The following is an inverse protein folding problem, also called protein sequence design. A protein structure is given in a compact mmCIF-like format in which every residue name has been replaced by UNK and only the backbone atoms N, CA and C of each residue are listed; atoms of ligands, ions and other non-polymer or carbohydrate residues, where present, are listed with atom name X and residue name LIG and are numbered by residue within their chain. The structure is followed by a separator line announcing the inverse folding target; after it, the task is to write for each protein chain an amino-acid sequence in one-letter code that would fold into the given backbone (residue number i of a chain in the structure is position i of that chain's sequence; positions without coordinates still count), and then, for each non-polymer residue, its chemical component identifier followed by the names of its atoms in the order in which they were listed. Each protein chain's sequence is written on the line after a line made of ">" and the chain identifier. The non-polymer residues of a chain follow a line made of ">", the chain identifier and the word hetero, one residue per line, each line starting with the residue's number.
data_IF_398716215387
#
_entry.id   IF_398716215387
#
_cell.length_a   1.000
_cell.length_b   1.000
_cell.length_c   1.000
_cell.angle_alpha   90.00
_cell.angle_beta   90.00
_cell.angle_gamma   90.00
#
_symmetry.space_group_name_H-M   'P 1'
#
loop_
_entity.id
_entity.type
_entity.pdbx_description
1 polymer ?
#
# COMPACT_ATOMS: atom_id res chain seq x y z
N UNK A 1 59.13 40.90 46.86
CA UNK A 1 58.93 41.84 48.01
C UNK A 1 57.17 42.41 47.51
N UNK A 2 56.31 41.54 47.67
CA UNK A 2 55.49 41.20 48.57
C UNK A 2 54.23 42.62 48.40
N UNK A 3 53.03 41.63 48.85
CA UNK A 3 52.16 42.78 49.09
C UNK A 3 50.70 42.68 48.15
N UNK A 4 49.69 41.56 49.01
CA UNK A 4 48.73 41.69 48.38
C UNK A 4 47.43 42.63 48.37
N UNK A 5 46.33 42.66 47.63
CA UNK A 5 44.86 43.41 47.66
C UNK A 5 44.29 43.96 48.13
N UNK A 6 42.87 44.45 48.59
CA UNK A 6 42.23 44.50 47.38
C UNK A 6 41.51 45.07 46.39
N UNK A 7 40.86 44.71 45.50
CA UNK A 7 39.92 45.19 44.69
C UNK A 7 38.33 45.59 45.29
N UNK A 8 38.25 46.82 45.27
CA UNK A 8 36.36 47.08 45.02
C UNK A 8 35.74 46.89 44.45
N UNK A 9 34.60 46.35 44.66
CA UNK A 9 33.78 46.33 43.15
C UNK A 9 33.35 47.83 42.75
N UNK A 10 32.63 47.68 41.55
CA UNK A 10 32.12 48.56 40.43
C UNK A 10 31.45 47.59 39.71
N UNK A 11 30.53 47.76 39.63
CA UNK A 11 28.69 47.65 38.86
C UNK A 11 29.18 47.72 37.36
N UNK A 12 28.83 47.01 36.54
CA UNK A 12 28.43 47.32 35.40
C UNK A 12 27.49 46.40 34.52
N UNK A 13 26.18 46.62 34.64
CA UNK A 13 24.77 45.74 34.25
C UNK A 13 24.84 45.02 33.14
N UNK A 14 24.92 43.56 32.67
CA UNK A 14 24.29 42.88 31.11
C UNK A 14 22.84 42.25 31.81
N UNK A 15 21.98 43.29 31.04
CA UNK A 15 20.75 42.94 31.43
C UNK A 15 20.73 41.17 30.85
N UNK A 16 20.68 40.30 31.35
CA UNK A 16 20.36 38.84 30.13
C UNK A 16 18.39 39.24 30.67
N UNK A 17 18.18 38.96 29.75
CA UNK A 17 16.12 39.06 29.42
C UNK A 17 16.22 37.51 29.76
N UNK A 18 16.09 36.95 30.88
CA UNK A 18 15.44 35.59 30.89
C UNK A 18 14.15 35.37 30.62
N UNK A 19 13.98 35.08 29.30
CA UNK A 19 12.65 34.67 28.84
C UNK A 19 12.37 33.52 29.24
N UNK A 20 11.01 33.24 29.47
CA UNK A 20 10.76 31.89 30.65
C UNK A 20 10.22 31.25 29.45
N UNK A 21 11.27 30.23 29.39
CA UNK A 21 10.52 28.93 28.82
C UNK A 21 9.17 28.51 29.07
N UNK A 22 8.43 28.21 28.45
CA UNK A 22 7.18 27.55 29.18
C UNK A 22 7.83 26.14 29.51
N UNK A 23 7.09 25.68 30.84
CA UNK A 23 7.49 24.41 31.46
C UNK A 23 6.85 23.35 30.29
N UNK A 24 7.07 22.80 29.30
CA UNK A 24 7.03 21.46 28.66
C UNK A 24 6.34 20.43 29.75
N UNK A 25 5.00 20.37 30.09
CA UNK A 25 4.52 19.69 31.10
C UNK A 25 3.66 19.60 30.08
N UNK A 26 3.58 18.29 29.00
CA UNK A 26 2.89 17.87 28.64
C UNK A 26 3.08 16.61 27.75
N UNK A 27 3.45 15.39 28.26
CA UNK A 27 3.71 14.23 27.71
C UNK A 27 3.01 14.00 26.64
N UNK A 28 2.74 13.89 25.05
CA UNK A 28 1.85 13.51 24.28
C UNK A 28 2.28 12.31 24.05
N UNK A 29 1.49 11.67 25.23
CA UNK A 29 1.48 10.30 24.94
C UNK A 29 1.29 9.44 23.47
N UNK A 30 2.03 8.93 22.96
CA UNK A 30 2.13 8.47 21.73
C UNK A 30 0.66 8.29 21.23
N UNK A 31 0.43 8.94 19.82
CA UNK A 31 -0.83 8.41 19.38
C UNK A 31 -0.90 7.19 18.50
N UNK A 32 -1.20 5.97 19.24
CA UNK A 32 -1.42 5.29 18.92
C UNK A 32 -3.14 4.93 18.39
N UNK A 33 -3.74 4.02 17.22
CA UNK A 33 -5.07 3.23 17.53
C UNK A 33 -5.13 2.54 17.03
N UNK A 34 -6.04 1.86 17.62
CA UNK A 34 -6.35 -0.17 17.14
C UNK A 34 -7.73 -0.08 16.80
N UNK A 35 -8.37 -0.98 16.02
CA UNK A 35 -9.28 -1.48 15.64
C UNK A 35 -9.83 -2.80 16.86
N UNK A 36 -8.42 -3.81 16.41
CA UNK A 36 -8.32 -4.72 17.38
C UNK A 36 -6.99 -4.89 18.02
N UNK A 37 -6.94 -5.28 19.27
CA UNK A 37 -5.61 -6.06 19.86
C UNK A 37 -4.99 -7.01 19.02
N UNK A 38 -3.63 -6.48 19.56
CA UNK A 38 -3.28 -7.79 18.45
C UNK A 38 -3.47 -9.53 18.62
N UNK A 39 -4.09 -9.63 19.93
CA UNK A 39 -4.57 -10.74 20.81
C UNK A 39 -6.36 -11.08 19.33
N UNK A 40 -6.62 -10.17 19.50
CA UNK A 40 -7.87 -9.75 18.68
C UNK A 40 -7.50 -10.12 17.13
N UNK A 41 -6.71 -9.41 16.72
CA UNK A 41 -6.11 -9.32 15.32
C UNK A 41 -5.86 -10.81 15.08
N UNK A 42 -5.23 -11.76 15.89
CA UNK A 42 -4.60 -13.06 15.57
C UNK A 42 -6.13 -13.93 15.75
N UNK A 43 -6.94 -13.51 16.48
CA UNK A 43 -8.36 -14.49 16.46
C UNK A 43 -9.31 -13.86 15.50
N UNK A 44 -9.31 -12.76 14.78
CA UNK A 44 -10.27 -12.45 13.99
C UNK A 44 -9.90 -12.17 12.55
N UNK A 45 -8.23 -12.34 12.35
CA UNK A 45 -7.87 -12.08 10.65
C UNK A 45 -8.27 -13.69 10.08
N UNK A 46 -9.10 -12.75 8.34
CA UNK A 46 -9.38 -14.06 7.98
C UNK A 46 -7.77 -14.49 7.32
N UNK A 47 -7.48 -15.80 7.51
CA UNK A 47 -6.84 -16.17 7.02
C UNK A 47 -7.48 -16.15 4.82
N UNK A 48 -6.33 -16.07 4.47
CA UNK A 48 -6.47 -15.31 2.65
C UNK A 48 -7.57 -16.73 1.96
N UNK A 49 -8.53 -16.42 1.49
CA UNK A 49 -10.01 -17.68 1.13
C UNK A 49 -9.80 -18.12 -0.06
N UNK A 50 -8.96 -17.53 -0.85
CA UNK A 50 -8.36 -18.42 -2.25
C UNK A 50 -7.46 -17.66 -2.68
N UNK A 51 -6.79 -18.02 -4.06
CA UNK A 51 -5.90 -17.65 -5.00
C UNK A 51 -6.07 -16.25 -5.54
N UNK A 52 -5.41 -15.21 -5.27
CA UNK A 52 -5.41 -13.78 -5.47
C UNK A 52 -6.64 -13.12 -5.01
N UNK A 53 -7.11 -13.59 -3.45
CA UNK A 53 -8.30 -13.08 -3.52
C UNK A 53 -8.35 -12.34 -1.67
N UNK A 54 -7.01 -11.53 -1.80
CA UNK A 54 -6.30 -10.63 -0.58
C UNK A 54 -7.56 -9.70 -0.83
N UNK A 55 -8.27 -9.02 -1.32
CA UNK A 55 -9.27 -8.25 -1.85
C UNK A 55 -10.39 -8.54 -1.12
N UNK A 56 -10.45 -9.78 -1.73
CA UNK A 56 -11.92 -10.31 -0.75
C UNK A 56 -11.66 -10.69 0.79
N UNK A 57 -10.60 -11.16 0.69
CA UNK A 57 -10.26 -11.07 2.43
C UNK A 57 -9.83 -9.99 3.24
N UNK A 58 -9.73 -9.22 2.57
CA UNK A 58 -9.88 -7.33 3.07
C UNK A 58 -10.94 -7.35 3.37
N UNK A 59 -11.95 -7.25 2.48
CA UNK A 59 -13.37 -6.96 2.62
C UNK A 59 -13.85 -7.14 3.79
N UNK A 60 -13.74 -9.09 3.96
CA UNK A 60 -14.31 -9.73 5.29
C UNK A 60 -13.83 -9.16 6.77
N UNK A 61 -12.71 -8.97 6.19
CA UNK A 61 -11.78 -8.81 7.40
C UNK A 61 -12.73 -6.67 7.69
N UNK A 62 -12.46 -5.94 7.08
CA UNK A 62 -13.75 -4.94 7.15
C UNK A 62 -14.73 -4.91 7.41
N UNK A 63 -15.57 -6.07 6.98
CA UNK A 63 -17.23 -5.88 7.33
C UNK A 63 -17.09 -6.10 8.78
N UNK A 64 -15.99 -7.41 9.22
CA UNK A 64 -16.12 -7.85 10.83
C UNK A 64 -15.64 -6.80 11.73
N UNK A 65 -14.54 -6.09 11.53
CA UNK A 65 -14.47 -4.58 12.10
C UNK A 65 -15.48 -3.68 12.29
N UNK A 66 -16.64 -3.64 11.22
CA UNK A 66 -17.89 -2.76 11.48
C UNK A 66 -18.94 -3.46 11.93
N UNK A 67 -18.25 -4.80 12.51
CA UNK A 67 -20.05 -5.90 13.36
C UNK A 67 -20.62 -5.75 12.30
N UNK A 68 -20.26 -6.25 10.77
CA UNK A 68 -21.06 -7.20 10.21
C UNK A 68 -20.69 -8.28 9.70
N UNK A 69 -21.70 -9.65 10.01
CA UNK A 69 -21.04 -10.66 9.39
C UNK A 69 -21.37 -10.68 8.11
N UNK A 70 -20.29 -11.43 7.43
CA UNK A 70 -20.76 -12.27 6.29
C UNK A 70 -20.11 -12.97 5.61
N UNK A 71 -20.21 -14.64 4.76
CA UNK A 71 -19.83 -15.27 4.84
C UNK A 71 -18.89 -14.76 3.72
N UNK A 72 -17.57 -15.41 4.09
CA UNK A 72 -16.39 -14.91 3.06
C UNK A 72 -16.85 -15.16 1.30
N UNK A 73 -17.56 -16.23 1.03
CA UNK A 73 -18.11 -16.36 -0.24
C UNK A 73 -19.08 -15.34 -0.77
N UNK A 74 -19.91 -14.86 0.04
CA UNK A 74 -20.49 -13.54 -0.40
C UNK A 74 -19.44 -12.80 -0.69
N UNK A 75 -18.64 -12.47 0.09
CA UNK A 75 -17.09 -10.97 -0.11
C UNK A 75 -17.13 -11.05 -1.47
N UNK A 76 -16.23 -12.78 -1.59
CA UNK A 76 -15.27 -12.75 -3.11
C UNK A 76 -16.33 -12.97 -3.92
N UNK A 77 -17.09 -13.37 -4.27
CA UNK A 77 -18.52 -12.69 -5.15
C UNK A 77 -19.20 -11.40 -5.38
N UNK A 78 -19.27 -10.62 -4.37
CA UNK A 78 -19.33 -9.10 -4.67
C UNK A 78 -17.84 -8.23 -5.18
N UNK A 79 -16.78 -8.75 -4.64
CA UNK A 79 -15.64 -8.24 -5.26
C UNK A 79 -15.05 -8.46 -6.56
N UNK A 80 -15.54 -9.65 -6.73
CA UNK A 80 -15.48 -10.17 -8.43
C UNK A 80 -13.66 -10.14 -8.40
N UNK A 81 -12.86 -11.20 -7.92
CA UNK A 81 -11.09 -10.88 -8.12
C UNK A 81 -11.29 -11.84 -9.57
N UNK A 82 -10.40 -11.05 -10.23
CA UNK A 82 -9.68 -11.53 -11.48
C UNK A 82 -8.86 -12.60 -11.29
N UNK A 83 -8.80 -13.59 -12.08
CA UNK A 83 -7.46 -15.17 -11.72
C UNK A 83 -6.22 -14.44 -12.70
N UNK A 84 -5.59 -15.11 -12.24
CA UNK A 84 -4.39 -15.19 -13.29
C UNK A 84 -4.54 -16.00 -14.23
N UNK A 85 -4.50 -16.21 -15.10
CA UNK A 85 -3.86 -16.86 -16.55
C UNK A 85 -2.51 -17.73 -16.29
N UNK A 86 -2.18 -18.35 -15.87
CA UNK A 86 -0.63 -18.91 -15.23
C UNK A 86 -0.54 -19.85 -16.15
N UNK A 87 -1.42 -20.62 -17.11
CA UNK A 87 -1.04 -21.52 -18.30
C UNK A 87 -1.05 -20.63 -19.55
N UNK A 88 -1.07 -19.41 -19.83
CA UNK A 88 -1.70 -18.92 -21.10
C UNK A 88 -0.35 -18.59 -21.81
N UNK A 89 -0.46 -18.89 -23.00
CA UNK A 89 0.56 -17.63 -23.85
C UNK A 89 1.05 -16.46 -23.03
N UNK A 90 2.23 -16.08 -23.03
CA UNK A 90 3.37 -15.05 -23.12
C UNK A 90 1.90 -13.80 -22.90
N UNK A 91 1.23 -13.67 -24.03
CA UNK A 91 0.54 -12.13 -24.02
C UNK A 91 -0.57 -12.03 -23.18
N UNK A 92 -1.60 -13.32 -23.33
CA UNK A 92 -2.72 -13.73 -22.40
C UNK A 92 -2.12 -13.20 -21.08
N UNK A 93 -0.97 -14.21 -20.58
CA UNK A 93 -0.23 -14.17 -19.39
C UNK A 93 -0.43 -12.77 -18.83
N UNK A 94 0.09 -12.00 -19.60
CA UNK A 94 0.78 -11.28 -19.31
C UNK A 94 -0.50 -9.76 -18.64
N UNK A 95 -1.72 -9.71 -20.00
CA UNK A 95 -3.15 -9.11 -19.41
C UNK A 95 -3.59 -9.24 -18.51
N UNK A 96 -3.37 -11.06 -18.12
CA UNK A 96 -4.26 -11.25 -16.68
C UNK A 96 -3.42 -10.90 -15.63
N UNK A 97 -2.49 -10.59 -15.62
CA UNK A 97 -0.91 -10.44 -14.34
C UNK A 97 -1.78 -8.95 -14.21
N UNK A 98 -1.76 -8.42 -15.67
CA UNK A 98 -2.01 -6.71 -15.02
C UNK A 98 -3.64 -6.44 -14.39
N UNK A 99 -4.45 -7.27 -14.53
CA UNK A 99 -5.55 -7.15 -13.94
C UNK A 99 -6.07 -8.07 -12.83
N UNK A 100 -5.11 -9.24 -12.49
CA UNK A 100 -5.29 -10.07 -11.14
C UNK A 100 -5.02 -9.44 -9.91
N UNK A 101 -6.35 -9.97 -9.23
CA UNK A 101 -6.91 -9.59 -7.94
C UNK A 101 -7.66 -9.16 -8.22
N UNK A 102 -7.31 -7.55 -7.15
CA UNK A 102 -8.88 -6.64 -7.34
C UNK A 102 -8.83 -5.30 -6.98
N UNK A 103 -9.06 -4.48 -7.67
CA UNK A 103 -8.38 -3.34 -7.85
C UNK A 103 -9.48 -2.21 -6.32
N UNK A 104 -8.86 -1.25 -5.84
CA UNK A 104 -9.44 -0.72 -4.74
C UNK A 104 -11.48 -0.15 -5.33
N UNK A 105 -11.60 -0.10 -6.26
CA UNK A 105 -12.79 0.40 -6.69
C UNK A 105 -13.57 -1.26 -6.62
N UNK A 106 -13.20 -2.14 -7.08
CA UNK A 106 -13.40 -3.29 -6.50
C UNK A 106 -14.01 -3.76 -5.03
N UNK A 107 -13.38 -3.65 -4.48
CA UNK A 107 -13.34 -3.34 -3.15
C UNK A 107 -14.39 -2.46 -2.26
N UNK A 108 -14.33 -1.31 -2.58
CA UNK A 108 -15.69 -0.16 -2.17
C UNK A 108 -16.91 -0.83 -2.92
N UNK A 109 -16.94 -1.70 -3.63
CA UNK A 109 -18.34 -1.94 -4.51
C UNK A 109 -18.95 -3.13 -3.87
N UNK A 110 -18.00 -4.03 -3.80
CA UNK A 110 -17.60 -5.32 -2.79
C UNK A 110 -18.03 -5.13 -1.70
N UNK A 111 -17.67 -4.37 -0.73
CA UNK A 111 -18.27 -4.10 0.74
C UNK A 111 -19.54 -3.13 0.78
N UNK A 112 -19.75 -2.38 0.03
CA UNK A 112 -20.85 -1.71 -0.32
C UNK A 112 -22.24 -3.14 -0.46
N UNK A 113 -21.68 -3.62 -1.79
CA UNK A 113 -22.98 -5.14 -1.98
C UNK A 113 -23.24 -6.31 -1.09
N UNK A 114 -21.88 -6.43 -0.39
CA UNK A 114 -21.84 -7.21 0.53
C UNK A 114 -22.67 -7.13 2.06
N UNK A 115 -22.56 -5.86 2.13
CA UNK A 115 -23.17 -5.33 3.18
C UNK A 115 -24.60 -4.74 3.31
N UNK A 116 -25.09 -4.69 2.15
CA UNK A 116 -26.24 -4.61 1.82
C UNK A 116 -26.83 -3.21 1.72
N UNK A 117 -25.46 -2.57 1.40
CA UNK A 117 -25.60 -1.20 1.10
C UNK A 117 -25.21 -0.10 2.85
N UNK A 118 -24.73 -1.22 3.97
CA UNK A 118 -24.57 -0.09 4.59
C UNK A 118 -23.79 0.44 5.10
N UNK A 119 -22.07 -0.01 4.57
CA UNK A 119 -20.52 0.37 3.79
C UNK A 119 -20.48 0.74 2.95
N UNK A 120 -19.74 2.19 3.18
CA UNK A 120 -19.28 2.84 2.17
C UNK A 120 -17.97 3.07 2.43
N UNK A 121 -16.41 3.23 1.56
CA UNK A 121 -15.09 3.19 0.99
C UNK A 121 -14.92 4.64 0.15
N UNK A 122 -13.65 4.85 0.56
CA UNK A 122 -13.22 5.88 -0.09
C UNK A 122 -11.82 5.86 -0.22
N UNK A 123 -10.99 6.07 -1.47
CA UNK A 123 -9.86 5.31 -1.75
C UNK A 123 -9.04 6.78 -1.59
N UNK A 124 -7.97 7.06 -1.17
CA UNK A 124 -7.13 8.12 -0.90
C UNK A 124 -5.89 7.41 -1.70
N UNK A 125 -5.41 7.95 -3.11
CA UNK A 125 -4.15 7.64 -3.82
C UNK A 125 -3.02 8.58 -2.84
N UNK A 126 -2.22 7.62 -2.83
CA UNK A 126 -0.79 8.05 -2.24
C UNK A 126 0.53 8.27 -2.97
N UNK A 127 -0.13 8.14 -4.60
CA UNK A 127 0.94 8.04 -5.52
C UNK A 127 0.30 9.12 -6.38
N UNK A 128 0.79 10.32 -7.20
CA UNK A 128 1.86 11.05 -6.93
C UNK A 128 2.23 11.26 -5.64
N UNK A 129 3.79 11.37 -5.21
CA UNK A 129 3.70 11.67 -3.57
C UNK A 129 2.55 12.67 -2.97
N UNK A 130 2.00 12.35 -2.08
CA UNK A 130 1.04 13.20 -0.78
C UNK A 130 2.10 13.78 0.22
N UNK A 131 1.66 15.06 0.74
CA UNK A 131 2.08 15.76 2.08
C UNK A 131 0.85 15.18 2.81
N UNK A 132 1.54 13.59 3.66
CA UNK A 132 0.60 13.67 4.69
C UNK A 132 1.61 12.85 5.91
N UNK A 133 1.45 13.00 6.77
CA UNK A 133 2.34 12.24 8.07
C UNK A 133 0.93 10.80 8.38
N UNK A 134 1.45 9.61 7.94
CA UNK A 134 0.68 8.48 7.37
C UNK A 134 0.21 7.94 9.06
N UNK A 135 1.23 7.83 9.59
CA UNK A 135 0.86 7.26 11.31
C UNK A 135 -0.24 8.24 11.82
N UNK A 136 0.08 9.82 12.05
CA UNK A 136 -1.21 10.50 13.04
C UNK A 136 -2.43 10.30 11.90
N UNK A 137 -2.50 10.48 10.76
CA UNK A 137 -3.58 10.76 9.86
C UNK A 137 -4.34 9.07 9.50
N UNK A 138 -3.55 7.65 9.48
CA UNK A 138 -4.95 6.64 10.00
C UNK A 138 -5.04 6.83 11.42
N UNK A 139 -4.44 7.37 12.49
CA UNK A 139 -4.73 6.88 13.98
C UNK A 139 -5.87 8.16 13.91
N UNK A 140 -6.05 9.01 13.57
CA UNK A 140 -7.39 9.89 13.18
C UNK A 140 -8.52 9.04 12.62
N UNK A 141 -8.91 8.33 11.82
CA UNK A 141 -9.81 7.66 11.23
C UNK A 141 -10.10 6.07 12.05
N UNK A 142 -8.58 5.48 12.46
CA UNK A 142 -9.03 4.40 13.46
C UNK A 142 -9.98 4.72 15.19
N UNK A 143 -9.47 5.56 15.21
CA UNK A 143 -10.08 6.92 16.30
C UNK A 143 -12.07 6.71 16.40
N UNK A 144 -11.58 6.91 15.13
CA UNK A 144 -13.45 7.21 14.79
C UNK A 144 -14.41 5.74 14.00
N UNK A 145 -13.55 4.89 14.43
CA UNK A 145 -13.94 3.61 13.94
C UNK A 145 -13.80 3.48 12.21
N UNK A 146 -13.02 4.20 11.88
CA UNK A 146 -13.47 4.26 10.50
C UNK A 146 -11.68 2.94 10.21
N UNK A 147 -12.02 2.42 9.08
CA UNK A 147 -11.39 0.83 9.00
C UNK A 147 -10.46 1.07 7.54
N UNK A 148 -8.86 1.31 7.62
CA UNK A 148 -8.50 1.45 6.54
C UNK A 148 -8.25 0.15 5.73
N UNK A 149 -7.80 0.01 4.50
CA UNK A 149 -6.75 -1.15 3.68
C UNK A 149 -5.90 -0.29 3.40
N UNK A 150 -4.61 -1.08 3.26
CA UNK A 150 -3.76 -0.55 2.51
C UNK A 150 -3.63 -1.60 1.42
N UNK A 151 -3.67 -0.49 -0.21
CA UNK A 151 -3.70 -0.78 -1.78
C UNK A 151 -1.90 -0.78 -1.56
N UNK A 152 -0.95 -2.20 -1.67
CA UNK A 152 0.17 -2.18 -1.55
C UNK A 152 0.61 -2.28 -2.39
N UNK A 153 2.09 -1.92 -2.98
CA UNK A 153 3.09 -2.26 -4.33
C UNK A 153 4.27 -3.19 -3.27
N UNK A 154 4.25 -4.74 -2.82
CA UNK A 154 5.04 -5.27 -2.81
C UNK A 154 6.11 -5.30 -3.22
N UNK A 155 6.50 -5.07 -4.23
CA UNK A 155 7.36 -5.15 -5.53
C UNK A 155 8.62 -3.92 -4.59
N UNK A 156 8.08 -3.08 -3.84
CA UNK A 156 8.98 -1.92 -3.32
C UNK A 156 9.46 -2.18 -1.61
N UNK A 157 10.65 -1.60 -1.66
CA UNK A 157 11.04 -1.24 0.03
C UNK A 157 11.59 -2.73 0.23
N UNK A 158 11.86 -3.95 -0.78
CA UNK A 158 12.28 -5.23 -0.54
C UNK A 158 13.70 -4.75 -0.36
N UNK A 159 14.29 -5.85 0.74
CA UNK A 159 15.80 -5.63 1.65
C UNK A 159 16.71 -5.76 0.19
N UNK A 160 17.90 -5.34 0.65
CA UNK A 160 18.98 -5.92 -0.68
C UNK A 160 19.34 -7.66 -0.33
N UNK A 161 19.51 -8.40 -1.38
CA UNK A 161 19.70 -9.41 -1.75
C UNK A 161 17.72 -10.34 -1.34
N UNK A 162 16.84 -9.72 -1.32
CA UNK A 162 15.89 -10.65 -1.21
C UNK A 162 15.10 -10.71 -2.23
N UNK A 163 14.24 -11.98 -2.40
CA UNK A 163 13.59 -11.80 -3.69
C UNK A 163 11.94 -11.06 -4.22
N UNK A 164 11.87 -10.51 -4.74
CA UNK A 164 11.17 -9.27 -5.39
C UNK A 164 9.44 -10.15 -5.27
N UNK A 165 8.65 -9.71 -4.56
CA UNK A 165 7.32 -10.49 -4.21
C UNK A 165 6.72 -10.26 -5.28
N UNK A 166 6.08 -11.26 -6.37
CA UNK A 166 5.46 -11.62 -7.53
C UNK A 166 3.97 -10.35 -7.25
N UNK A 167 3.53 -9.78 -6.40
CA UNK A 167 2.07 -9.18 -5.41
C UNK A 167 2.22 -7.64 -5.88
N UNK A 168 1.05 -6.91 -6.28
CA UNK A 168 0.12 -6.26 -5.22
C UNK A 168 -0.58 -6.52 -4.64
N UNK A 169 -0.67 -6.13 -3.00
CA UNK A 169 -1.77 -6.92 -2.19
C UNK A 169 -2.33 -5.77 -1.42
N UNK A 170 -3.58 -6.45 -0.70
CA UNK A 170 -4.13 -5.64 0.29
C UNK A 170 -4.52 -6.15 1.20
N UNK A 171 -4.53 -5.38 2.37
CA UNK A 171 -3.97 -5.69 4.09
C UNK A 171 -5.33 -4.69 4.63
N UNK A 172 -5.57 -5.29 5.37
CA UNK A 172 -6.42 -4.39 6.54
C UNK A 172 -5.22 -3.82 7.34
N UNK A 173 -5.49 -2.27 7.76
CA UNK A 173 -4.81 -2.26 8.92
C UNK A 173 -5.79 -1.90 9.89
N UNK A 174 -5.32 -3.12 10.72
CA UNK A 174 -5.85 -2.89 12.45
C UNK A 174 -5.27 -1.97 13.53
N UNK A 175 -4.22 -1.29 13.04
CA UNK A 175 -3.91 -0.26 14.17
C UNK A 175 -2.39 0.58 13.95
N UNK A 176 -2.31 1.49 14.14
CA UNK A 176 -0.71 2.20 14.33
C UNK A 176 -0.26 2.62 15.37
N UNK A 177 0.98 2.80 15.68
CA UNK A 177 1.65 3.09 16.67
C UNK A 177 2.50 4.18 16.49
N UNK A 178 3.77 4.29 17.12
CA UNK A 178 4.89 5.52 17.15
C UNK A 178 5.85 4.71 15.93
N UNK A 179 5.90 5.40 14.99
CA UNK A 179 6.53 4.87 13.30
C UNK A 179 6.30 3.29 12.77
N UNK A 180 4.91 2.95 13.43
CA UNK A 180 4.58 1.69 12.56
C UNK A 180 3.12 1.35 12.51
N UNK A 181 2.79 0.37 11.87
CA UNK A 181 1.53 -0.09 10.80
C UNK A 181 1.25 -1.35 11.18
N UNK A 182 0.66 -2.19 11.94
CA UNK A 182 0.09 -3.29 12.01
C UNK A 182 -1.11 -3.41 10.96
N UNK A 183 -0.50 -4.75 10.81
CA UNK A 183 -2.02 -4.72 8.97
C UNK A 183 -2.30 -6.45 9.68
N UNK A 184 -3.28 -6.99 8.65
CA UNK A 184 -3.75 -8.46 9.00
C UNK A 184 -3.75 -9.13 7.47
N UNK A 185 -3.68 -10.02 7.53
CA UNK A 185 -3.48 -11.02 6.17
C UNK A 185 -2.46 -10.63 5.27
N UNK A 186 -1.55 -11.37 5.67
CA UNK A 186 -0.67 -11.66 7.21
C UNK A 186 -0.99 -10.72 7.96
N UNK A 187 -0.81 -11.38 9.35
CA UNK A 187 -0.46 -10.53 10.88
C UNK A 187 1.09 -10.17 10.39
N UNK A 188 1.27 -8.86 10.12
CA UNK A 188 1.99 -7.66 10.20
C UNK A 188 2.74 -7.05 10.86
N UNK A 189 3.63 -6.20 10.98
CA UNK A 189 3.95 -5.03 11.44
C UNK A 189 5.08 -4.55 10.79
N UNK A 190 4.87 -3.86 10.82
CA UNK A 190 6.07 -2.43 9.65
C UNK A 190 6.09 -1.38 9.72
N UNK A 191 7.27 -0.79 9.34
CA UNK A 191 7.75 0.86 9.56
C UNK A 191 6.58 1.72 8.93
N UNK A 192 6.73 2.91 9.20
CA UNK A 192 5.87 3.39 8.21
C UNK A 192 6.63 4.09 6.92
N UNK A 193 8.52 4.51 7.54
CA UNK A 193 8.68 4.47 6.46
C UNK A 193 8.45 3.36 5.16
N UNK A 194 8.75 2.01 5.27
CA UNK A 194 8.15 1.03 4.34
C UNK A 194 6.89 0.90 4.13
N UNK A 195 6.05 1.36 4.76
CA UNK A 195 4.72 1.11 4.16
C UNK A 195 3.89 2.53 3.18
N UNK A 196 4.80 3.58 3.49
CA UNK A 196 4.57 4.63 3.01
C UNK A 196 5.10 4.43 1.09
N UNK A 197 6.78 4.11 1.35
CA UNK A 197 7.48 3.51 0.21
C UNK A 197 6.10 2.42 -0.84
N UNK A 198 5.65 1.48 0.04
CA UNK A 198 4.84 0.35 -1.10
C UNK A 198 3.47 1.40 -0.61
N UNK A 199 2.93 1.96 -0.70
CA UNK A 199 1.81 2.85 -0.70
C UNK A 199 1.66 4.64 -1.57
N UNK A 200 2.90 4.24 -2.35
CA UNK A 200 3.77 5.54 -2.88
C UNK A 200 4.37 5.01 -4.38
N UNK A 201 3.59 3.99 -4.79
CA UNK A 201 4.29 3.72 -6.07
C UNK A 201 3.14 3.69 -7.52
N UNK A 202 3.48 4.07 -8.68
CA UNK A 202 2.98 3.73 -10.02
C UNK A 202 2.25 2.78 -9.83
N UNK A 203 0.92 2.47 -10.73
CA UNK A 203 0.43 1.76 -11.02
C UNK A 203 1.08 0.89 -12.22
N UNK A 204 2.09 -0.19 -11.78
CA UNK A 204 3.17 -1.31 -12.56
C UNK A 204 3.73 -2.40 -11.37
N UNK A 205 3.08 -3.49 -12.50
CA UNK A 205 3.65 -4.83 -11.73
C UNK A 205 5.13 -5.25 -12.62
N UNK A 206 5.91 -5.57 -12.01
CA UNK A 206 7.17 -6.39 -12.30
C UNK A 206 6.86 -8.22 -12.51
N UNK A 207 7.10 -8.33 -13.88
CA UNK A 207 7.21 -9.33 -14.07
C UNK A 207 8.17 -10.62 -14.41
N UNK A 208 8.67 -11.09 -13.83
CA UNK A 208 9.90 -11.99 -13.47
C UNK A 208 10.36 -13.00 -14.87
N UNK A 209 11.80 -12.29 -14.87
CA UNK A 209 12.35 -13.23 -16.15
C UNK A 209 12.01 -14.67 -16.48
N UNK A 210 11.71 -15.44 -15.68
CA UNK A 210 11.52 -17.37 -15.33
C UNK A 210 10.16 -17.51 -16.20
N UNK A 211 9.11 -16.26 -15.44
CA UNK A 211 7.80 -16.70 -15.84
C UNK A 211 7.60 -16.23 -17.25
N UNK A 212 8.35 -15.15 -18.08
CA UNK A 212 8.42 -14.75 -19.33
C UNK A 212 8.76 -15.73 -20.03
N UNK A 213 10.13 -16.22 -19.94
CA UNK A 213 10.96 -17.23 -20.71
C UNK A 213 10.24 -18.79 -20.84
N UNK A 214 9.30 -18.94 -19.42
CA UNK A 214 8.51 -20.21 -19.65
C UNK A 214 7.62 -20.10 -20.52
N UNK A 215 6.85 -18.60 -20.85
CA UNK A 215 5.97 -18.81 -21.45
C UNK A 215 6.04 -18.40 -23.10
N UNK A 216 7.21 -18.31 -23.37
CA UNK A 216 7.90 -17.85 -24.37
C UNK A 216 7.55 -18.90 -25.70
N UNK A 217 7.16 -19.04 -26.88
CA UNK A 217 6.88 -19.80 -27.47
C UNK A 217 6.92 -19.46 -29.09
N UNK A 218 7.92 -19.76 -29.80
CA UNK A 218 8.46 -19.34 -31.17
C UNK A 218 7.53 -19.14 -31.80
N UNK A 219 6.24 -19.20 -31.85
CA UNK A 219 5.42 -18.20 -32.71
C UNK A 219 4.87 -17.06 -31.99
N UNK A 220 4.70 -16.76 -30.72
CA UNK A 220 3.80 -15.59 -29.80
C UNK A 220 3.90 -14.52 -30.68
N UNK A 221 2.71 -13.69 -30.78
CA UNK A 221 2.79 -12.66 -31.49
C UNK A 221 2.78 -11.68 -30.69
N UNK A 222 3.78 -10.90 -30.56
CA UNK A 222 4.24 -9.93 -29.49
C UNK A 222 3.36 -8.40 -29.95
N UNK A 223 3.52 -8.53 -31.14
CA UNK A 223 2.49 -7.35 -31.28
C UNK A 223 1.28 -6.57 -31.01
N UNK A 224 0.47 -8.06 -30.69
CA UNK A 224 -0.80 -8.36 -29.80
C UNK A 224 -0.78 -7.12 -28.42
N UNK A 225 0.22 -7.06 -27.89
CA UNK A 225 0.46 -6.10 -26.58
C UNK A 225 0.94 -4.62 -26.80
N UNK A 226 1.59 -4.39 -28.41
CA UNK A 226 1.69 -3.10 -28.19
C UNK A 226 -0.15 -2.49 -29.26
N UNK A 227 -0.71 -3.50 -29.66
CA UNK A 227 -2.21 -3.60 -30.30
C UNK A 227 -3.34 -3.00 -29.57
N UNK A 228 -3.15 -3.48 -28.36
CA UNK A 228 -4.33 -2.81 -27.34
C UNK A 228 -4.62 -1.63 -27.15
N UNK A 229 -5.78 -1.10 -27.48
CA UNK A 229 -5.75 -0.01 -27.57
C UNK A 229 -6.86 0.43 -26.10
N UNK A 230 -7.01 -0.62 -25.07
CA UNK A 230 -7.85 -0.24 -24.24
C UNK A 230 -6.76 0.73 -23.20
N UNK A 231 -5.70 -0.09 -22.92
CA UNK A 231 -4.52 0.83 -22.38
C UNK A 231 -3.43 1.23 -22.68
N UNK A 232 -3.30 2.70 -22.80
CA UNK A 232 -1.74 3.28 -23.58
C UNK A 232 -0.95 2.93 -22.82
N UNK A 233 -1.06 2.55 -21.88
CA UNK A 233 0.30 2.14 -20.68
C UNK A 233 1.18 1.26 -21.10
N UNK A 234 0.64 0.13 -21.93
CA UNK A 234 1.27 -1.10 -22.24
C UNK A 234 2.43 -0.53 -23.49
N UNK A 235 2.14 0.66 -23.94
CA UNK A 235 2.77 1.43 -25.36
C UNK A 235 3.66 2.22 -24.43
N UNK A 236 2.96 3.04 -23.52
CA UNK A 236 3.94 4.09 -22.73
C UNK A 236 5.69 3.27 -21.75
N UNK A 237 5.12 2.02 -21.62
CA UNK A 237 6.39 1.41 -20.80
C UNK A 237 6.51 0.32 -21.88
N UNK A 238 6.71 0.13 -23.21
CA UNK A 238 7.42 -0.42 -24.08
C UNK A 238 7.42 -1.93 -23.82
N UNK A 239 6.50 -2.61 -23.19
CA UNK A 239 6.51 -3.57 -22.96
C UNK A 239 7.09 -4.83 -23.76
N UNK A 240 6.26 -4.49 -25.19
CA UNK A 240 6.99 -5.36 -26.67
C UNK A 240 8.59 -5.37 -26.77
N UNK A 241 8.95 -4.00 -26.25
CA UNK A 241 10.51 -3.87 -26.85
C UNK A 241 11.28 -4.19 -25.49
N UNK A 242 10.73 -4.32 -23.96
CA UNK A 242 11.31 -5.23 -23.05
C UNK A 242 11.58 -6.94 -23.40
N UNK A 243 10.30 -7.04 -23.46
CA UNK A 243 10.20 -8.52 -24.09
C UNK A 243 11.38 -9.19 -25.13
N UNK A 244 11.34 -8.16 -26.21
CA UNK A 244 12.42 -8.20 -27.10
C UNK A 244 13.81 -8.34 -27.06
N UNK A 245 13.94 -7.01 -26.00
CA UNK A 245 15.32 -7.34 -24.92
C UNK A 245 15.32 -8.50 -24.70
N UNK A 246 14.59 -9.08 -23.72
CA UNK A 246 15.01 -10.06 -22.83
C UNK A 246 15.23 -11.46 -23.33
N UNK A 247 14.24 -11.46 -24.43
CA UNK A 247 14.67 -12.60 -25.62
C UNK A 247 15.90 -12.65 -26.54
N UNK A 248 16.37 -10.92 -26.62
CA UNK A 248 17.66 -11.25 -27.63
C UNK A 248 19.06 -11.51 -26.60
N UNK A 249 18.60 -11.42 -25.20
CA UNK A 249 19.12 -11.65 -23.93
C UNK A 249 20.07 -13.09 -23.51
N UNK A 250 18.72 -14.24 -24.36
CA UNK A 250 18.50 -15.43 -23.74
C UNK A 250 19.47 -15.67 -25.42
N UNK A 251 19.08 -14.96 -26.32
CA UNK A 251 20.20 -16.30 -28.20
C UNK A 251 21.55 -15.37 -27.49
N UNK A 252 21.61 -14.83 -26.59
CA UNK A 252 23.45 -14.52 -26.66
C UNK A 252 24.34 -14.76 -25.38
N UNK A 253 24.95 -15.57 -25.15
CA UNK A 253 25.49 -16.37 -24.09
C UNK A 253 26.97 -15.70 -23.40
N UNK A 254 26.81 -14.00 -23.24
CA UNK A 254 27.84 -13.29 -22.98
C UNK A 254 27.22 -13.31 -21.51
N UNK A 255 28.08 -14.15 -20.96
CA UNK A 255 27.80 -14.06 -19.24
C UNK A 255 28.21 -13.00 -18.69
N UNK A 256 29.06 -11.92 -19.05
CA UNK A 256 29.39 -10.74 -18.31
C UNK A 256 28.62 -9.66 -18.81
N UNK A 257 27.57 -9.70 -19.45
CA UNK A 257 26.67 -8.64 -19.46
C UNK A 257 25.36 -8.82 -18.69
N UNK A 258 25.11 -7.68 -17.80
CA UNK A 258 23.66 -7.78 -17.53
C UNK A 258 22.83 -7.36 -18.11
N UNK A 259 22.01 -8.75 -17.67
CA UNK A 259 20.41 -9.31 -18.15
C UNK A 259 19.53 -8.79 -17.27
N UNK A 260 18.28 -8.56 -17.91
CA UNK A 260 17.19 -7.58 -17.63
C UNK A 260 16.69 -9.18 -16.62
N UNK A 261 16.26 -8.75 -15.51
CA UNK A 261 15.68 -9.58 -14.49
C UNK A 261 13.85 -9.60 -14.29
N UNK A 262 13.66 -8.72 -14.80
CA UNK A 262 12.25 -8.41 -15.20
C UNK A 262 11.36 -7.54 -15.99
N UNK A 263 10.18 -7.89 -16.63
CA UNK A 263 9.34 -6.52 -17.87
C UNK A 263 8.62 -6.08 -16.95
N UNK A 264 8.71 -4.98 -16.68
CA UNK A 264 7.27 -3.78 -16.43
C UNK A 264 6.39 -3.77 -17.20
N UNK A 265 4.70 -4.18 -16.55
CA UNK A 265 3.73 -4.20 -17.61
C UNK A 265 2.90 -3.07 -16.75
N UNK A 266 2.12 -2.53 -16.97
CA UNK A 266 0.80 -2.09 -16.46
C UNK A 266 0.04 -2.93 -15.15
N UNK A 267 -0.56 -2.06 -13.95
CA UNK A 267 -1.42 -2.76 -13.09
C UNK A 267 -2.45 -2.36 -13.08
N UNK A 268 -3.85 -2.64 -12.74
CA UNK A 268 -4.92 -2.29 -12.55
C UNK A 268 -5.00 -1.46 -11.08
N UNK A 269 -4.37 -2.14 -10.39
CA UNK A 269 -4.47 -1.23 -8.85
C UNK A 269 -3.68 0.14 -9.00
N UNK A 270 -4.17 0.94 -7.84
CA UNK A 270 -3.79 2.40 -7.81
C UNK A 270 -3.31 2.32 -5.78
N UNK A 271 -2.18 2.48 -5.70
CA UNK A 271 -1.51 2.59 -4.88
C UNK A 271 -2.07 3.60 -3.47
N UNK A 272 -2.38 3.13 -2.14
CA UNK A 272 -2.90 4.57 -1.48
C UNK A 272 -3.53 3.49 -0.29
N UNK A 273 -4.84 3.85 0.70
CA UNK A 273 -5.46 3.58 1.37
C UNK A 273 -6.90 3.90 0.78
N UNK A 274 -7.66 2.49 1.34
CA UNK A 274 -9.20 2.71 1.08
C UNK A 274 -9.68 2.46 2.83
N UNK A 275 -10.41 4.11 3.09
CA UNK A 275 -10.86 3.89 4.06
C UNK A 275 -12.61 3.54 4.38
N UNK A 276 -12.88 2.98 5.33
CA UNK A 276 -14.52 2.31 5.08
C UNK A 276 -14.99 2.90 6.54
N UNK A 277 -16.26 2.61 6.77
CA UNK A 277 -17.28 3.33 7.39
C UNK A 277 -18.69 2.52 7.02
N UNK A 278 -19.22 3.04 8.62
CA UNK A 278 -21.01 2.47 8.03
C UNK A 278 -21.30 3.95 7.87
N UNK A 279 -21.95 3.67 6.42
CA UNK A 279 -22.99 5.05 5.73
C UNK A 279 -23.94 6.05 6.46
N UNK A 280 -24.15 5.45 7.71
CA UNK A 280 -24.84 6.27 8.19
C UNK A 280 -24.79 6.57 9.59
N UNK A 281 -23.13 6.95 10.02
CA UNK A 281 -22.42 6.82 10.82
C UNK A 281 -21.83 8.83 10.68
N UNK A 282 -21.70 9.41 11.33
CA UNK A 282 -21.42 10.95 11.31
C UNK A 282 -19.87 10.46 10.57
N UNK A 283 -18.79 9.59 10.70
CA UNK A 283 -17.77 9.25 10.27
C UNK A 283 -17.91 8.81 8.76
N UNK A 284 -18.80 8.40 8.55
CA UNK A 284 -19.43 7.41 7.00
C UNK A 284 -19.49 9.17 6.26
N UNK A 285 -19.96 9.92 6.63
CA UNK A 285 -20.64 11.40 6.11
C UNK A 285 -19.06 12.34 6.11
N UNK A 286 -18.26 12.50 7.39
CA UNK A 286 -17.05 12.91 7.07
C UNK A 286 -16.02 12.28 6.11
N UNK A 287 -16.19 11.13 5.80
CA UNK A 287 -15.41 10.11 5.06
C UNK A 287 -15.64 10.65 3.80
N UNK A 288 -17.18 10.94 3.49
CA UNK A 288 -17.65 11.38 1.67
C UNK A 288 -17.19 12.25 1.51
N UNK A 289 -16.70 13.07 2.66
CA UNK A 289 -16.40 15.06 2.18
C UNK A 289 -15.44 15.22 2.52
N UNK A 290 -14.52 14.67 2.91
CA UNK A 290 -13.03 14.89 2.93
C UNK A 290 -12.33 15.73 1.81
N UNK A 291 -11.43 16.59 2.03
CA UNK A 291 -10.66 16.90 0.82
C UNK A 291 -9.36 15.27 0.55
N UNK A 292 -8.86 15.35 -0.79
CA UNK A 292 -8.14 14.51 -1.25
C UNK A 292 -6.91 14.84 -0.42
N UNK A 293 -5.78 14.30 -0.52
CA UNK A 293 -5.02 14.20 -0.12
C UNK A 293 -3.91 15.30 -0.56
N UNK A 294 -3.18 16.14 -0.34
CA UNK A 294 -2.36 17.55 -1.02
C UNK A 294 -1.15 17.27 -1.83
N UNK A 295 -0.92 16.71 -2.55
CA UNK A 295 0.30 17.39 -3.52
C UNK A 295 1.50 17.25 -2.56
N UNK A 296 2.56 16.55 -2.56
CA UNK A 296 3.65 17.54 -2.43
C UNK A 296 4.51 18.20 -3.44
#
# INVERSE_FOLDING_TARGET
>A
MEGEHPHEEKQTETACCASQCPKDGEERQGQGAMLWSIQEAVERQTMQIGTSACGATAVVDVLQALGIVVAPETADRCVRTCLRRNEAPLPDYLFSRSEAGATHAQLIAGAEQASGGRVLGRHFPLHPRRRVRLVPWLAQWIQKGAVPVATMNMQLAVPEGEEVPDAWHHQLIFGVGPDTVYMTNPLDVVSEWEVHQRLCSESVLLIRREDVLLRLTADAPLSSLSDDQSDPRWKALDVEGQLRQMIREEDHDDEDQFRMSHVMIPAAYSSGVTVFALRDSDQGQELLHAPELPLL
#
